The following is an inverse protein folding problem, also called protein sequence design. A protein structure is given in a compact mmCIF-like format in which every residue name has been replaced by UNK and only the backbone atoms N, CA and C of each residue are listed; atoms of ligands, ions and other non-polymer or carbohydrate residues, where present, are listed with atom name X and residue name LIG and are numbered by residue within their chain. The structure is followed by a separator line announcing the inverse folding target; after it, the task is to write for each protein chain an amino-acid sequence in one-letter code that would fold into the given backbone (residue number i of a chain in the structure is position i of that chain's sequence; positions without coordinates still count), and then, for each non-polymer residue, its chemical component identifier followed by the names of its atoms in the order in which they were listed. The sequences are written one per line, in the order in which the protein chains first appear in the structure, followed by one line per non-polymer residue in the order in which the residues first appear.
data_IF_222376858879
#
_entry.id   IF_222376858879
#
_cell.length_a   1.000
_cell.length_b   1.000
_cell.length_c   1.000
_cell.angle_alpha   90.00
_cell.angle_beta   90.00
_cell.angle_gamma   90.00
#
_symmetry.space_group_name_H-M   'P 1'
#
loop_
_entity.id
_entity.type
_entity.pdbx_description
1 polymer ?
#
# COMPACT_ATOMS: atom_id res chain seq x y z
N UNK A 1 4.23 -17.87 -18.40
CA UNK A 1 4.74 -18.30 -17.15
C UNK A 1 3.76 -18.48 -16.33
N UNK A 2 3.83 -19.94 -15.35
CA UNK A 2 3.32 -20.18 -14.03
C UNK A 2 3.67 -19.19 -13.27
N UNK A 3 2.56 -17.83 -12.47
CA UNK A 3 2.92 -17.24 -11.62
C UNK A 3 3.96 -18.01 -10.34
N UNK A 4 5.17 -17.00 -10.00
CA UNK A 4 6.26 -17.70 -9.03
C UNK A 4 5.00 -18.08 -7.90
N UNK A 5 5.44 -19.16 -7.06
CA UNK A 5 4.76 -19.54 -5.96
C UNK A 5 5.64 -18.22 -4.96
N UNK A 6 4.48 -17.63 -4.80
CA UNK A 6 4.47 -16.60 -3.79
C UNK A 6 4.74 -17.42 -2.43
N UNK A 7 4.83 -17.20 -1.18
CA UNK A 7 4.66 -17.99 0.29
C UNK A 7 3.91 -16.87 0.39
N UNK A 8 2.32 -17.33 0.98
CA UNK A 8 1.35 -16.90 1.03
C UNK A 8 1.77 -15.86 2.59
N UNK A 9 1.38 -14.82 3.21
CA UNK A 9 1.37 -13.65 4.22
C UNK A 9 1.14 -14.94 5.14
N UNK A 10 1.66 -14.63 6.59
CA UNK A 10 2.88 -13.81 7.20
C UNK A 10 4.17 -14.06 6.49
N UNK A 11 4.32 -15.31 5.68
CA UNK A 11 5.83 -15.58 5.07
C UNK A 11 6.08 -15.12 3.46
N UNK A 12 5.17 -14.75 3.01
CA UNK A 12 5.31 -14.11 1.88
C UNK A 12 4.31 -12.67 1.83
N UNK A 13 3.56 -12.85 0.27
CA UNK A 13 2.76 -11.08 0.11
C UNK A 13 1.14 -11.06 0.12
N UNK A 14 0.57 -9.97 0.93
CA UNK A 14 -0.37 -9.95 0.26
C UNK A 14 -0.83 -9.52 -0.98
N UNK A 15 -2.27 -9.85 -1.08
CA UNK A 15 -2.60 -9.69 -2.79
C UNK A 15 -2.71 -7.93 -2.62
N UNK A 16 -2.44 -7.47 -4.40
CA UNK A 16 -2.72 -6.51 -4.57
C UNK A 16 -1.63 -5.44 -3.97
N UNK A 17 -0.81 -6.16 -2.99
CA UNK A 17 -0.18 -5.16 -1.68
C UNK A 17 -0.31 -5.47 -0.49
N UNK A 18 -1.61 -5.45 -0.13
CA UNK A 18 -2.55 -5.69 0.74
C UNK A 18 -2.69 -4.38 1.49
N UNK A 19 -2.49 -2.83 1.16
CA UNK A 19 -3.08 -1.76 1.20
C UNK A 19 -4.55 -1.69 0.86
N UNK A 20 -5.75 -2.44 0.08
CA UNK A 20 -6.89 -2.09 -0.01
C UNK A 20 -7.62 -2.75 0.97
N UNK A 21 -9.08 -2.53 1.09
CA UNK A 21 -9.71 -2.98 2.01
C UNK A 21 -9.76 -5.23 1.52
N UNK A 22 -9.89 -5.04 0.29
CA UNK A 22 -9.55 -6.53 0.13
C UNK A 22 -8.26 -7.34 1.04
N UNK A 23 -7.31 -6.45 1.47
CA UNK A 23 -6.35 -6.83 2.10
C UNK A 23 -6.57 -7.18 3.97
N UNK A 24 -7.42 -6.48 4.14
CA UNK A 24 -7.55 -6.40 5.25
C UNK A 24 -8.64 -7.61 5.60
N UNK A 25 -9.38 -8.06 4.44
CA UNK A 25 -10.41 -9.07 4.23
C UNK A 25 -9.60 -10.14 4.47
N UNK A 26 -8.28 -10.38 3.81
CA UNK A 26 -7.77 -11.81 3.52
C UNK A 26 -7.02 -11.65 4.89
N UNK A 27 -6.65 -10.98 5.44
CA UNK A 27 -5.99 -10.91 7.01
C UNK A 27 -7.28 -11.46 7.65
N UNK A 28 -8.28 -11.11 7.99
CA UNK A 28 -9.30 -11.64 8.54
C UNK A 28 -9.68 -13.20 8.47
N UNK A 29 -9.78 -13.42 7.08
CA UNK A 29 -10.11 -14.55 6.47
C UNK A 29 -9.04 -15.62 6.96
N UNK A 30 -7.48 -14.86 7.24
CA UNK A 30 -6.61 -16.27 7.42
C UNK A 30 -6.70 -15.93 9.13
N UNK A 31 -7.60 -15.53 9.92
CA UNK A 31 -7.13 -15.17 11.45
C UNK A 31 -6.03 -14.85 11.97
N UNK A 32 -5.38 -13.89 10.69
CA UNK A 32 -4.19 -12.58 10.95
C UNK A 32 -4.87 -11.32 11.39
N UNK A 33 -3.89 -11.33 12.89
CA UNK A 33 -4.36 -10.27 13.78
C UNK A 33 -3.35 -8.62 12.64
N UNK A 34 -4.45 -7.79 13.00
CA UNK A 34 -3.74 -6.51 12.72
C UNK A 34 -4.74 -5.14 13.23
N UNK A 35 -4.27 -4.25 13.47
CA UNK A 35 -4.06 -2.87 14.02
C UNK A 35 -4.37 -1.53 13.59
N UNK A 36 -5.43 -0.87 13.84
CA UNK A 36 -5.94 0.45 13.09
C UNK A 36 -5.73 1.36 14.26
N UNK A 37 -4.25 2.11 14.50
CA UNK A 37 -4.16 2.76 15.33
C UNK A 37 -4.66 4.13 15.13
N UNK A 38 -5.05 4.67 14.06
CA UNK A 38 -5.84 5.87 13.53
C UNK A 38 -6.56 6.05 12.39
N UNK A 39 -7.14 6.61 12.07
CA UNK A 39 -8.15 7.12 10.31
C UNK A 39 -8.09 8.36 10.61
N UNK A 40 -7.36 8.83 9.22
CA UNK A 40 -7.60 10.05 8.63
C UNK A 40 -8.69 10.55 8.31
N UNK A 41 -9.17 12.16 8.51
CA UNK A 41 -10.02 12.28 8.27
C UNK A 41 -10.68 12.35 6.48
N UNK A 42 -9.72 12.10 6.06
CA UNK A 42 -9.88 11.85 4.30
C UNK A 42 -10.43 9.83 3.81
N UNK A 43 -10.38 9.18 5.60
CA UNK A 43 -10.68 8.00 5.46
C UNK A 43 -9.50 6.95 5.40
N UNK A 44 -8.43 7.65 5.00
CA UNK A 44 -6.96 6.60 4.99
C UNK A 44 -6.49 6.07 6.41
N UNK A 45 -6.61 4.61 6.87
CA UNK A 45 -6.49 3.79 7.52
C UNK A 45 -4.59 3.81 7.76
N UNK A 46 -4.34 3.92 9.26
CA UNK A 46 -2.85 3.66 9.61
C UNK A 46 -2.35 2.73 10.87
N UNK A 47 -1.73 1.52 11.12
CA UNK A 47 -1.47 0.99 11.83
C UNK A 47 -0.40 -0.32 11.63
N UNK A 48 -0.58 -1.48 11.56
CA UNK A 48 0.40 -2.20 12.02
C UNK A 48 -0.18 -3.64 12.17
N UNK A 49 0.55 -5.05 11.54
CA UNK A 49 0.49 -6.46 11.28
C UNK A 49 1.19 -7.05 12.04
N UNK A 50 1.29 -7.31 13.43
CA UNK A 50 1.93 -7.92 14.43
C UNK A 50 2.95 -8.89 14.03
N UNK A 51 2.11 -10.02 13.46
CA UNK A 51 2.72 -10.87 12.61
C UNK A 51 3.74 -10.70 11.19
N UNK A 52 4.14 -9.64 10.98
CA UNK A 52 4.06 -9.13 9.35
C UNK A 52 5.88 -9.39 9.48
N UNK A 53 6.21 -9.67 8.04
CA UNK A 53 7.71 -10.36 7.60
C UNK A 53 8.64 -9.16 7.69
N UNK A 54 8.22 -7.62 7.04
CA UNK A 54 8.73 -6.63 7.38
C UNK A 54 9.08 -6.03 9.22
N UNK A 55 9.98 -6.15 10.24
CA UNK A 55 10.02 -5.60 11.43
C UNK A 55 9.26 -4.34 11.36
N UNK A 56 9.08 -2.75 10.53
CA UNK A 56 8.86 -1.64 10.78
C UNK A 56 7.06 -1.85 11.12
N UNK A 57 6.66 -2.91 10.35
CA UNK A 57 4.86 -2.83 9.67
C UNK A 57 4.67 -3.52 10.93
N UNK A 58 5.36 -4.26 11.78
CA UNK A 58 4.50 -5.13 12.95
C UNK A 58 4.24 -4.08 14.47
N UNK A 59 4.03 -3.08 14.76
CA UNK A 59 3.92 -1.88 15.45
C UNK A 59 3.94 -0.30 15.33
N UNK A 60 2.64 0.26 16.02
CA UNK A 60 2.68 1.77 15.50
C UNK A 60 1.91 1.97 14.60
N UNK A 61 2.39 3.04 13.35
CA UNK A 61 2.08 3.21 12.18
C UNK A 61 2.37 2.69 10.52
N UNK A 62 3.24 1.67 10.70
CA UNK A 62 3.86 1.34 9.66
C UNK A 62 3.08 0.37 8.32
N UNK A 63 1.94 0.11 8.78
CA UNK A 63 1.12 0.01 7.65
C UNK A 63 0.31 1.02 7.37
N UNK A 64 -0.25 0.98 6.26
CA UNK A 64 -1.29 1.83 5.91
C UNK A 64 -2.33 0.98 5.00
N UNK A 65 -3.41 1.58 5.21
CA UNK A 65 -4.83 1.49 4.12
C UNK A 65 -5.24 2.36 3.71
N UNK A 66 -5.96 2.34 2.31
CA UNK A 66 -7.05 2.94 1.77
C UNK A 66 -8.14 3.31 2.30
N UNK A 67 -9.13 4.32 1.94
CA UNK A 67 -10.15 4.71 2.76
C UNK A 67 -11.52 3.22 2.22
N UNK A 68 -11.77 2.46 3.30
CA UNK A 68 -12.17 1.42 3.10
C UNK A 68 -13.70 1.18 2.29
N UNK A 69 -14.23 2.12 1.34
CA UNK A 69 -15.20 2.29 0.45
C UNK A 69 -14.07 2.55 -1.13
N UNK A 70 -12.83 2.27 -0.76
CA UNK A 70 -12.02 2.23 -2.40
C UNK A 70 -11.72 0.76 -3.28
N UNK A 71 -12.24 0.53 -4.00
CA UNK A 71 -11.71 -1.37 -4.71
C UNK A 71 -10.67 -0.85 -5.07
N UNK A 72 -10.41 -2.56 -5.14
CA UNK A 72 -8.82 -2.75 -6.15
C UNK A 72 -8.85 -1.63 -7.04
N UNK A 73 -9.51 -1.60 -8.27
CA UNK A 73 -9.73 -0.68 -9.06
C UNK A 73 -9.73 0.72 -9.17
N UNK A 74 -10.12 0.93 -7.77
CA UNK A 74 -9.37 2.90 -7.55
C UNK A 74 -8.70 2.71 -7.22
N UNK A 75 -8.04 1.88 -6.32
CA UNK A 75 -6.80 1.95 -6.26
C UNK A 75 -5.26 1.88 -7.13
N UNK A 76 -5.84 1.19 -8.26
CA UNK A 76 -4.71 0.62 -9.52
C UNK A 76 -5.34 2.41 -10.42
N UNK A 77 -6.48 2.32 -10.54
CA UNK A 77 -6.42 3.38 -11.23
C UNK A 77 -5.89 5.36 -10.95
N UNK A 78 -5.85 5.13 -9.32
CA UNK A 78 -5.06 6.47 -8.41
C UNK A 78 -3.72 6.16 -8.66
N UNK A 79 -2.95 5.26 -8.44
CA UNK A 79 -1.97 4.86 -8.73
C UNK A 79 -1.51 5.09 -10.12
N UNK A 80 -1.90 4.60 -11.40
CA UNK A 80 -1.75 4.98 -12.65
C UNK A 80 -1.65 6.76 -13.03
N UNK A 81 -2.64 7.40 -12.68
CA UNK A 81 -3.27 8.92 -12.69
C UNK A 81 -2.00 9.59 -11.66
N UNK A 82 -1.38 9.02 -10.97
CA UNK A 82 -0.12 9.31 -10.11
C UNK A 82 1.40 9.27 -10.94
N UNK A 83 1.25 8.13 -11.93
CA UNK A 83 2.17 7.60 -12.25
C UNK A 83 2.29 8.07 -14.21
N UNK A 84 1.14 8.80 -14.60
CA UNK A 84 1.21 9.16 -15.49
C UNK A 84 1.24 10.62 -15.45
N UNK A 85 0.95 11.24 -14.56
CA UNK A 85 0.85 12.98 -14.20
C UNK A 85 1.97 13.26 -14.16
N UNK A 86 2.35 14.49 -14.79
CA UNK A 86 3.18 15.51 -14.84
C UNK A 86 3.45 16.56 -13.55
N UNK A 87 2.70 16.66 -12.89
CA UNK A 87 2.36 17.34 -11.47
C UNK A 87 2.58 16.15 -10.15
N UNK A 88 3.07 15.15 -10.48
CA UNK A 88 3.66 13.86 -9.55
C UNK A 88 5.01 14.12 -9.38
N UNK A 89 4.97 14.47 -8.16
CA UNK A 89 6.63 14.54 -7.68
C UNK A 89 7.48 13.11 -7.96
N UNK A 90 8.45 12.78 -8.89
CA UNK A 90 9.25 11.89 -8.83
C UNK A 90 10.46 11.53 -8.55
N UNK A 91 10.85 10.44 -7.62
CA UNK A 91 12.22 10.44 -7.24
C UNK A 91 12.82 9.32 -7.69
N UNK A 92 13.98 9.14 -7.83
CA UNK A 92 14.77 7.89 -8.15
C UNK A 92 15.43 7.38 -6.57
N UNK A 93 14.93 5.94 -6.14
CA UNK A 93 15.05 5.61 -5.11
C UNK A 93 16.60 4.91 -5.20
N UNK A 94 17.22 4.62 -3.73
CA UNK A 94 18.63 4.14 -3.89
C UNK A 94 18.79 2.58 -4.13
N UNK A 95 18.12 2.01 -4.74
CA UNK A 95 17.34 0.87 -5.05
C UNK A 95 17.43 0.63 -6.68
N UNK A 96 17.69 1.77 -7.22
CA UNK A 96 17.61 2.21 -8.88
C UNK A 96 15.90 2.03 -9.23
N UNK A 97 14.82 2.43 -7.98
CA UNK A 97 13.57 2.08 -8.83
C UNK A 97 12.97 3.88 -8.93
N UNK A 98 11.92 3.71 -8.88
CA UNK A 98 11.09 5.12 -9.28
C UNK A 98 10.41 5.28 -8.29
N UNK A 99 10.03 6.31 -7.30
CA UNK A 99 8.76 6.69 -6.47
C UNK A 99 8.06 7.46 -7.26
N UNK A 100 6.90 7.94 -7.64
CA UNK A 100 5.89 8.67 -7.64
C UNK A 100 5.23 9.15 -6.85
N UNK A 101 4.85 10.36 -6.49
CA UNK A 101 3.57 10.62 -5.11
C UNK A 101 3.12 11.56 -5.71
N UNK A 102 2.16 11.92 -5.24
CA UNK A 102 0.78 12.70 -5.31
C UNK A 102 -0.85 12.71 -4.91
N UNK A 103 -1.40 13.64 -5.05
CA UNK A 103 -2.79 13.58 -4.07
C UNK A 103 -3.50 12.99 -5.23
N UNK A 104 -5.16 12.04 -4.86
CA UNK A 104 -5.76 11.73 -5.69
C UNK A 104 -6.95 11.34 -4.99
N UNK A 105 -8.54 11.95 -5.08
CA UNK A 105 -9.39 12.05 -4.52
C UNK A 105 -9.48 12.08 -3.24
N UNK A 106 -8.39 13.23 -2.97
CA UNK A 106 -7.85 14.09 -1.15
C UNK A 106 -6.53 12.76 -0.39
N UNK A 107 -6.46 11.46 -1.30
CA UNK A 107 -5.68 10.67 -0.58
C UNK A 107 -4.40 11.24 -1.24
N UNK A 108 -3.45 11.00 -0.14
CA UNK A 108 -1.68 11.31 -0.74
C UNK A 108 -1.43 9.97 -0.92
N UNK A 109 -0.93 10.09 -2.26
CA UNK A 109 -0.65 8.06 -2.18
C UNK A 109 0.93 8.27 -3.39
N UNK A 110 1.62 6.99 -2.45
CA UNK A 110 2.76 6.70 -3.24
C UNK A 110 2.92 5.77 -4.35
N UNK A 111 3.82 5.52 -5.08
CA UNK A 111 3.27 5.16 -5.89
C UNK A 111 5.31 4.13 -6.72
N UNK A 112 5.55 2.99 -6.13
CA UNK A 112 6.97 2.49 -6.53
C UNK A 112 6.83 1.29 -7.10
N UNK A 113 7.76 1.68 -8.16
CA UNK A 113 8.17 0.90 -9.05
C UNK A 113 9.89 0.05 -8.98
N UNK A 114 9.73 -0.96 -8.91
CA UNK A 114 11.62 -1.39 -8.96
C UNK A 114 11.69 -1.53 -10.27
N UNK A 115 13.27 -1.26 -10.90
CA UNK A 115 13.22 -1.74 -12.25
C UNK A 115 13.38 -2.67 -13.14
N UNK A 116 12.40 -3.81 -12.43
CA UNK A 116 11.71 -4.93 -13.27
C UNK A 116 10.60 -4.78 -13.00
N UNK A 117 10.09 -3.30 -13.01
CA UNK A 117 8.18 -3.33 -13.29
C UNK A 117 7.71 -3.68 -11.52
N UNK A 118 8.33 -3.89 -10.56
CA UNK A 118 7.64 -4.51 -9.87
C UNK A 118 7.13 -3.26 -8.73
N UNK A 119 6.31 -3.49 -7.87
CA UNK A 119 6.07 -2.04 -7.28
C UNK A 119 4.81 -2.52 -6.16
N UNK A 120 4.08 -1.31 -6.01
CA UNK A 120 3.17 -0.99 -4.61
C UNK A 120 2.98 0.45 -4.80
N UNK A 121 1.26 0.38 -4.54
CA UNK A 121 0.34 1.68 -4.47
C UNK A 121 -0.36 1.72 -3.30
N UNK A 122 0.21 2.68 -2.82
CA UNK A 122 -0.26 2.59 -0.69
C UNK A 122 -0.27 4.49 -0.96
N UNK A 123 -1.35 4.29 0.14
CA UNK A 123 -1.38 5.86 0.85
C UNK A 123 -0.20 5.96 1.92
N UNK A 124 0.45 7.60 1.64
CA UNK A 124 1.04 7.93 2.68
C UNK A 124 0.76 7.68 4.47
N UNK A 125 1.42 6.85 5.39
CA UNK A 125 0.40 6.68 6.75
C UNK A 125 1.60 7.75 7.79
N UNK A 126 2.02 8.85 7.00
CA UNK A 126 2.51 10.00 7.81
C UNK A 126 1.63 11.49 7.47
N UNK A 127 1.43 11.40 6.18
CA UNK A 127 1.00 12.94 5.17
C UNK A 127 -0.12 12.52 4.63
N UNK A 128 -1.59 12.92 5.12
CA UNK A 128 -2.34 13.02 4.26
C UNK A 128 -3.04 14.59 4.58
N UNK A 129 -3.95 14.80 3.47
CA UNK A 129 -4.33 16.18 3.54
C UNK A 129 -5.21 16.33 4.00
#
# INVERSE_FOLDING_TARGET
MPPRDRKAFPNGRLSGGGHGQSGIKELELRDIEYNIEHTYPNGVRIGNIPNHASKGKRSGIGQSWFPEHWSDRDIENAGNAIWDSQNSTKIILPSGGTMASGNYGGVFIRVVKDPKGNGSIFPDNKIQP
#
